data_IF_972319274817
#
_entry.id   IF_972319274817
#
_cell.length_a   1.000
_cell.length_b   1.000
_cell.length_c   1.000
_cell.angle_alpha   90.00
_cell.angle_beta   90.00
_cell.angle_gamma   90.00
#
_symmetry.space_group_name_H-M   'P 1'
#
loop_
_entity.id
_entity.type
_entity.pdbx_description
1 polymer ?
#
# COMPACT_ATOMS: atom_id res chain seq x y z
N UNK A 1 -16.44 -36.59 -17.85
CA UNK A 1 -15.24 -35.89 -18.25
C UNK A 1 -14.17 -36.15 -17.49
N UNK A 2 -12.46 -36.13 -17.85
CA UNK A 2 -12.21 -35.37 -18.89
C UNK A 2 -11.12 -36.20 -19.90
N UNK A 3 -11.51 -35.56 -21.05
CA UNK A 3 -10.61 -35.81 -21.90
C UNK A 3 -8.74 -35.31 -21.94
N UNK A 4 -8.14 -36.43 -21.47
CA UNK A 4 -6.56 -35.84 -21.79
C UNK A 4 -6.32 -35.40 -23.04
N UNK A 5 -5.82 -33.79 -23.21
CA UNK A 5 -5.63 -33.53 -24.71
C UNK A 5 -3.63 -34.12 -24.49
N UNK A 6 -3.42 -34.72 -25.70
CA UNK A 6 -2.31 -35.37 -25.46
C UNK A 6 -1.19 -33.60 -26.18
N UNK A 7 -0.51 -33.56 -25.30
CA UNK A 7 0.16 -32.44 -25.12
C UNK A 7 1.43 -32.84 -26.61
N UNK A 8 1.05 -31.99 -27.68
CA UNK A 8 1.82 -32.39 -29.07
C UNK A 8 3.46 -32.10 -28.11
N UNK A 9 4.49 -32.76 -27.95
CA UNK A 9 5.70 -31.83 -28.18
C UNK A 9 6.10 -31.03 -28.80
N UNK A 10 7.05 -29.97 -27.83
CA UNK A 10 7.11 -28.98 -29.17
C UNK A 10 7.85 -28.91 -30.23
N UNK A 11 8.71 -30.00 -29.49
CA UNK A 11 9.66 -30.44 -30.75
C UNK A 11 9.15 -31.02 -32.26
N UNK A 12 7.78 -31.40 -32.16
CA UNK A 12 7.44 -32.09 -33.19
C UNK A 12 6.68 -30.58 -34.49
N UNK A 13 6.56 -29.83 -33.47
CA UNK A 13 5.97 -28.62 -34.11
C UNK A 13 6.74 -27.36 -34.86
N UNK A 14 7.73 -27.80 -34.36
CA UNK A 14 9.05 -26.83 -34.67
C UNK A 14 9.41 -27.61 -36.19
N UNK A 15 9.32 -29.14 -35.63
CA UNK A 15 10.07 -29.61 -37.21
C UNK A 15 8.92 -29.75 -38.18
N UNK A 16 7.83 -29.85 -38.14
CA UNK A 16 6.49 -29.44 -39.06
C UNK A 16 6.55 -28.36 -39.41
N UNK A 17 6.80 -27.24 -38.96
CA UNK A 17 6.68 -25.82 -39.65
C UNK A 17 8.13 -25.67 -40.68
N UNK A 18 9.10 -26.18 -40.11
CA UNK A 18 10.73 -26.11 -41.07
C UNK A 18 10.16 -27.27 -42.42
N UNK A 19 9.44 -28.45 -42.16
CA UNK A 19 8.76 -29.15 -43.38
C UNK A 19 8.15 -28.18 -44.28
N UNK A 20 7.32 -27.46 -43.59
CA UNK A 20 6.25 -26.32 -44.54
C UNK A 20 7.32 -25.38 -44.83
N UNK A 21 8.02 -25.11 -44.52
CA UNK A 21 8.64 -23.51 -44.88
C UNK A 21 9.81 -24.01 -46.03
N UNK A 22 9.89 -25.51 -46.27
CA UNK A 22 11.18 -25.92 -46.72
C UNK A 22 9.96 -26.04 -48.38
N UNK A 23 9.27 -26.82 -48.25
CA UNK A 23 8.25 -27.03 -49.07
C UNK A 23 7.37 -25.98 -50.04
N UNK A 24 7.32 -24.98 -48.72
CA UNK A 24 6.71 -23.32 -49.84
C UNK A 24 7.88 -22.92 -50.41
N UNK A 25 9.33 -22.80 -50.12
CA UNK A 25 10.55 -22.28 -50.62
C UNK A 25 10.84 -23.16 -52.36
N UNK A 26 10.83 -24.48 -51.95
CA UNK A 26 10.64 -25.35 -53.28
C UNK A 26 9.56 -24.75 -54.20
N UNK A 27 8.18 -24.65 -53.75
CA UNK A 27 7.19 -24.16 -54.53
C UNK A 27 7.66 -22.88 -55.22
N UNK A 28 7.93 -21.76 -53.98
CA UNK A 28 8.38 -20.60 -55.28
C UNK A 28 9.61 -20.68 -55.83
N UNK A 29 10.56 -21.58 -55.71
CA UNK A 29 11.72 -21.33 -56.84
C UNK A 29 11.32 -22.56 -58.12
N UNK A 30 10.53 -23.34 -58.33
CA UNK A 30 9.73 -24.21 -58.95
C UNK A 30 8.82 -22.82 -60.32
N UNK A 31 7.99 -22.36 -59.62
CA UNK A 31 7.47 -20.69 -59.85
C UNK A 31 8.15 -20.29 -60.96
N UNK A 32 9.09 -19.21 -60.16
CA UNK A 32 10.18 -18.58 -60.67
C UNK A 32 10.58 -19.75 -62.13
N UNK A 33 11.19 -20.97 -62.42
CA UNK A 33 11.68 -21.11 -63.07
C UNK A 33 10.44 -21.44 -64.76
N UNK A 34 9.57 -21.92 -63.72
CA UNK A 34 8.38 -21.78 -64.93
C UNK A 34 7.95 -20.28 -65.87
N UNK A 35 7.72 -19.10 -64.67
CA UNK A 35 7.72 -17.93 -65.18
C UNK A 35 9.16 -17.50 -66.23
N UNK A 36 10.48 -17.94 -65.47
CA UNK A 36 11.19 -18.10 -66.60
C UNK A 36 11.30 -18.71 -67.79
N UNK A 37 10.68 -19.53 -68.15
CA UNK A 37 10.32 -20.68 -69.15
C UNK A 37 9.09 -20.01 -70.05
N UNK A 38 7.91 -19.58 -69.60
CA UNK A 38 7.03 -18.45 -70.15
C UNK A 38 7.77 -17.64 -71.10
N UNK A 39 8.43 -16.89 -70.33
CA UNK A 39 9.29 -15.56 -70.60
C UNK A 39 10.09 -15.71 -71.50
N UNK A 40 11.25 -16.96 -71.91
CA UNK A 40 11.91 -17.21 -73.05
C UNK A 40 11.06 -17.66 -74.17
N UNK A 41 9.94 -18.73 -74.22
CA UNK A 41 9.11 -18.68 -74.78
C UNK A 41 8.35 -17.90 -75.73
N UNK A 42 7.43 -16.65 -74.86
CA UNK A 42 7.23 -15.69 -75.19
C UNK A 42 8.20 -14.73 -75.71
N UNK A 43 8.79 -14.32 -75.49
CA UNK A 43 9.99 -13.54 -76.33
C UNK A 43 10.25 -14.00 -77.82
N UNK A 44 10.58 -15.50 -77.64
CA UNK A 44 10.65 -15.59 -79.03
C UNK A 44 9.17 -15.62 -79.84
N UNK A 45 8.28 -16.12 -79.22
CA UNK A 45 7.15 -15.59 -79.98
C UNK A 45 6.94 -14.42 -80.68
N UNK A 46 7.16 -13.34 -79.94
CA UNK A 46 6.89 -11.72 -79.86
C UNK A 46 7.63 -11.27 -81.16
N UNK A 47 9.56 -12.16 -80.94
CA UNK A 47 10.45 -11.70 -82.13
C UNK A 47 9.78 -12.38 -83.87
N UNK A 48 9.15 -13.28 -83.60
CA UNK A 48 8.71 -14.16 -84.67
C UNK A 48 7.57 -13.52 -85.13
N UNK A 49 6.59 -13.24 -84.58
CA UNK A 49 5.65 -12.41 -84.92
C UNK A 49 5.64 -10.94 -85.89
N UNK A 50 6.67 -10.18 -84.68
CA UNK A 50 6.99 -9.16 -85.66
C UNK A 50 7.71 -9.00 -87.00
N UNK A 51 9.14 -10.48 -87.45
CA UNK A 51 9.84 -10.67 -88.34
C UNK A 51 9.84 -11.27 -89.42
N UNK A 52 8.67 -12.26 -89.38
CA UNK A 52 8.41 -13.24 -90.13
C UNK A 52 6.79 -12.76 -90.56
N UNK A 53 6.03 -12.81 -89.27
CA UNK A 53 4.54 -12.26 -89.80
C UNK A 53 3.71 -10.99 -89.96
N UNK A 54 4.78 -9.81 -89.86
CA UNK A 54 4.83 -8.47 -90.29
C UNK A 54 3.63 -8.24 -89.08
N UNK A 55 3.27 -8.51 -88.04
CA UNK A 55 2.71 -8.30 -86.87
C UNK A 55 2.85 -6.89 -86.20
N UNK A 56 2.25 -5.81 -86.07
CA UNK A 56 2.79 -4.45 -86.05
C UNK A 56 4.54 -3.49 -86.55
N UNK A 57 4.89 -4.35 -87.52
CA UNK A 57 6.01 -3.33 -88.07
C UNK A 57 5.85 -2.67 -88.32
N UNK A 58 5.03 -1.09 -88.57
CA UNK A 58 5.10 0.15 -88.71
C UNK A 58 4.76 0.35 -87.37
N UNK A 59 4.77 -0.39 -86.16
CA UNK A 59 4.72 0.42 -85.15
C UNK A 59 5.77 0.28 -83.76
N UNK A 60 6.13 1.85 -83.92
CA UNK A 60 7.42 2.17 -83.02
C UNK A 60 6.72 3.31 -82.30
N UNK A 61 7.25 2.35 -80.79
CA UNK A 61 7.69 3.29 -79.49
C UNK A 61 8.76 3.73 -79.30
N UNK A 62 9.06 5.57 -79.23
CA UNK A 62 10.22 5.93 -79.09
C UNK A 62 11.52 5.55 -80.15
N UNK A 63 11.44 5.12 -81.43
CA UNK A 63 12.00 4.58 -82.21
C UNK A 63 12.28 3.02 -81.99
N UNK A 64 11.78 2.54 -81.29
CA UNK A 64 11.91 0.87 -80.93
C UNK A 64 10.75 0.29 -81.39
N UNK A 65 10.59 -0.88 -81.74
CA UNK A 65 9.84 -1.79 -82.48
C UNK A 65 9.13 -2.01 -81.01
N UNK A 66 8.01 -1.99 -81.35
CA UNK A 66 6.48 -2.57 -80.02
C UNK A 66 7.42 -3.57 -79.17
N UNK A 67 7.58 -4.73 -80.27
CA UNK A 67 8.13 -6.44 -79.56
C UNK A 67 9.24 -5.83 -78.58
N UNK A 68 10.03 -5.46 -78.76
CA UNK A 68 10.74 -4.98 -78.12
C UNK A 68 10.99 -4.43 -76.75
N UNK A 69 10.03 -3.35 -76.94
CA UNK A 69 8.77 -2.72 -75.52
C UNK A 69 8.59 -3.50 -74.77
N UNK A 70 7.79 -4.54 -75.10
CA UNK A 70 6.48 -5.60 -74.87
C UNK A 70 7.96 -6.56 -73.79
N UNK A 71 8.64 -6.67 -74.39
CA UNK A 71 10.16 -7.64 -74.02
C UNK A 71 10.50 -7.09 -72.35
N UNK A 72 10.83 -5.95 -72.67
CA UNK A 72 11.55 -5.17 -71.85
C UNK A 72 10.66 -5.09 -70.46
N UNK A 73 9.48 -4.68 -71.02
CA UNK A 73 8.05 -4.89 -69.69
C UNK A 73 8.12 -6.26 -69.09
N UNK A 74 8.09 -7.36 -70.06
CA UNK A 74 7.56 -8.54 -69.00
C UNK A 74 9.03 -9.10 -68.71
N UNK A 75 10.37 -8.40 -68.95
CA UNK A 75 12.12 -9.05 -68.32
C UNK A 75 11.76 -8.12 -66.66
N UNK A 76 10.90 -6.70 -66.90
CA UNK A 76 11.08 -5.89 -65.78
C UNK A 76 10.26 -6.50 -64.46
N UNK A 77 9.04 -6.86 -65.30
CA UNK A 77 8.01 -7.77 -64.04
C UNK A 77 8.52 -9.24 -63.82
N UNK A 78 9.87 -10.26 -64.47
CA UNK A 78 10.39 -11.03 -64.38
C UNK A 78 11.53 -10.85 -63.06
N UNK A 79 12.34 -9.93 -63.22
CA UNK A 79 12.97 -8.97 -62.41
C UNK A 79 12.46 -9.13 -60.93
N UNK A 80 10.96 -8.44 -60.93
CA UNK A 80 10.58 -8.16 -59.85
C UNK A 80 10.36 -9.64 -59.04
N UNK A 81 10.10 -10.83 -59.80
CA UNK A 81 9.43 -11.77 -59.64
C UNK A 81 10.48 -12.65 -58.73
N UNK A 82 11.86 -12.48 -59.68
CA UNK A 82 13.18 -13.02 -59.31
C UNK A 82 13.56 -12.47 -57.71
N UNK A 83 13.65 -11.41 -57.92
CA UNK A 83 14.09 -10.59 -56.43
C UNK A 83 13.47 -10.43 -55.55
N UNK A 84 12.20 -10.90 -55.44
CA UNK A 84 10.74 -11.27 -54.13
C UNK A 84 11.44 -12.77 -53.74
N UNK A 85 11.66 -13.46 -54.38
CA UNK A 85 12.08 -14.78 -54.34
C UNK A 85 13.13 -15.24 -53.78
N UNK A 86 14.10 -14.24 -54.27
CA UNK A 86 15.98 -14.62 -53.71
C UNK A 86 16.19 -13.38 -52.39
N UNK A 87 15.32 -12.43 -52.95
CA UNK A 87 15.99 -11.65 -51.36
C UNK A 87 14.54 -11.05 -50.77
N UNK A 88 14.11 -10.66 -51.47
CA UNK A 88 12.73 -10.49 -49.54
C UNK A 88 12.55 -11.51 -49.25
N UNK A 89 12.25 -12.74 -49.55
CA UNK A 89 11.97 -14.04 -49.04
C UNK A 89 13.16 -14.55 -48.09
N UNK A 90 13.79 -14.04 -48.55
CA UNK A 90 14.96 -14.25 -47.62
C UNK A 90 15.89 -13.15 -46.39
N UNK A 91 15.18 -12.66 -46.31
CA UNK A 91 15.55 -11.07 -45.74
C UNK A 91 14.22 -10.48 -44.53
N UNK A 92 13.20 -10.93 -45.10
CA UNK A 92 11.90 -10.59 -44.34
C UNK A 92 10.99 -11.41 -44.65
N UNK A 93 11.50 -13.03 -44.69
CA UNK A 93 10.30 -14.00 -44.51
C UNK A 93 9.87 -14.41 -43.33
N UNK A 94 8.86 -15.20 -43.10
CA UNK A 94 8.51 -16.13 -41.62
C UNK A 94 9.76 -16.42 -40.68
N UNK A 95 10.33 -17.32 -41.55
CA UNK A 95 11.75 -17.68 -40.63
C UNK A 95 12.38 -16.58 -39.97
N UNK A 96 12.66 -15.57 -40.55
CA UNK A 96 13.40 -14.50 -40.00
C UNK A 96 13.01 -13.74 -39.00
N UNK A 97 11.24 -13.37 -39.16
CA UNK A 97 10.65 -13.26 -38.13
C UNK A 97 10.62 -13.91 -37.08
N UNK A 98 10.42 -15.03 -37.31
CA UNK A 98 10.29 -16.25 -36.32
C UNK A 98 11.68 -16.23 -35.04
N UNK A 99 13.22 -16.61 -36.06
CA UNK A 99 14.21 -16.57 -35.52
C UNK A 99 14.50 -15.19 -34.71
N UNK A 100 13.69 -13.47 -35.14
CA UNK A 100 13.70 -12.47 -34.31
C UNK A 100 13.14 -12.40 -32.83
N UNK A 101 11.83 -13.15 -32.99
CA UNK A 101 11.09 -13.42 -31.52
C UNK A 101 11.47 -14.20 -31.06
N UNK A 102 12.05 -15.54 -31.26
CA UNK A 102 12.55 -16.44 -30.42
C UNK A 102 14.03 -15.36 -29.94
N UNK A 103 14.66 -15.21 -30.04
CA UNK A 103 15.79 -14.40 -29.24
C UNK A 103 15.32 -13.60 -28.95
N UNK A 104 14.20 -12.36 -28.69
CA UNK A 104 13.72 -11.54 -27.97
C UNK A 104 12.77 -12.42 -26.82
N UNK A 105 12.33 -13.10 -26.82
CA UNK A 105 11.62 -14.12 -26.01
C UNK A 105 12.79 -15.04 -24.93
N UNK A 106 13.90 -15.30 -25.57
CA UNK A 106 14.62 -15.57 -24.43
C UNK A 106 15.63 -14.93 -23.87
N UNK A 107 15.81 -13.90 -24.54
CA UNK A 107 16.39 -12.15 -23.62
C UNK A 107 15.03 -11.97 -22.41
N UNK A 108 14.21 -12.02 -22.85
CA UNK A 108 12.76 -11.86 -21.91
C UNK A 108 13.40 -12.46 -20.14
N UNK A 109 13.01 -14.23 -21.05
CA UNK A 109 13.10 -14.94 -20.03
C UNK A 109 14.14 -14.93 -18.89
N UNK A 110 15.49 -14.66 -19.58
CA UNK A 110 17.13 -14.63 -18.63
C UNK A 110 16.61 -13.34 -17.86
N UNK A 111 15.90 -12.27 -18.37
CA UNK A 111 15.79 -11.59 -17.60
C UNK A 111 14.57 -11.57 -16.60
N UNK A 112 13.83 -12.45 -16.85
CA UNK A 112 12.66 -12.54 -15.52
C UNK A 112 13.18 -13.40 -14.83
N UNK A 113 14.46 -14.52 -14.89
CA UNK A 113 15.00 -15.31 -13.97
C UNK A 113 16.36 -14.78 -13.28
N UNK A 114 16.65 -13.46 -14.00
CA UNK A 114 17.19 -12.60 -13.17
C UNK A 114 16.96 -11.86 -11.77
N UNK A 115 15.58 -11.57 -12.40
CA UNK A 115 14.48 -10.86 -11.36
C UNK A 115 14.22 -11.71 -10.08
N UNK A 116 13.83 -12.53 -10.65
CA UNK A 116 13.32 -13.89 -9.86
C UNK A 116 14.51 -14.20 -8.52
N UNK A 117 15.97 -14.45 -9.14
CA UNK A 117 17.01 -14.50 -8.05
C UNK A 117 17.60 -13.30 -7.15
N UNK A 118 16.97 -12.09 -7.68
CA UNK A 118 17.24 -10.73 -6.72
C UNK A 118 15.92 -10.82 -5.57
N UNK A 119 15.02 -10.86 -6.26
CA UNK A 119 13.50 -11.31 -5.60
C UNK A 119 13.93 -11.94 -4.53
N UNK A 120 14.62 -13.38 -4.00
CA UNK A 120 14.99 -14.37 -3.47
C UNK A 120 15.91 -14.37 -2.35
N UNK A 121 16.71 -13.24 -3.26
CA UNK A 121 17.70 -12.77 -1.76
C UNK A 121 17.21 -11.11 -1.32
N UNK A 122 16.23 -10.53 -1.88
CA UNK A 122 16.36 -8.95 -0.89
C UNK A 122 14.70 -9.77 0.08
N UNK A 123 14.24 -10.55 -0.44
CA UNK A 123 12.85 -11.33 0.02
C UNK A 123 13.26 -11.30 1.78
N UNK A 124 14.30 -12.08 2.04
CA UNK A 124 14.74 -12.31 3.23
C UNK A 124 14.90 -11.25 4.25
N UNK A 125 15.76 -10.30 3.18
CA UNK A 125 16.39 -8.86 4.06
C UNK A 125 14.76 -8.06 4.32
N UNK A 126 13.96 -7.92 3.60
CA UNK A 126 12.85 -7.20 3.85
C UNK A 126 11.92 -8.07 4.78
N UNK A 127 11.87 -8.98 4.97
CA UNK A 127 10.94 -9.93 5.56
C UNK A 127 12.04 -9.66 7.19
N UNK A 128 13.22 -9.47 7.67
CA UNK A 128 14.00 -9.38 8.80
C UNK A 128 13.60 -7.54 9.05
N UNK A 129 13.83 -7.05 8.18
CA UNK A 129 13.89 -5.48 8.16
C UNK A 129 12.53 -5.35 8.82
N UNK A 130 11.53 -5.98 8.20
CA UNK A 130 10.00 -5.59 9.00
C UNK A 130 9.48 -6.20 10.02
N UNK A 131 9.98 -7.35 10.19
CA UNK A 131 10.11 -8.29 11.58
C UNK A 131 10.99 -7.16 12.44
N UNK A 132 12.15 -6.54 11.88
CA UNK A 132 12.92 -6.14 13.30
C UNK A 132 12.42 -4.70 13.42
N UNK A 133 11.59 -4.17 12.55
CA UNK A 133 10.87 -2.35 12.64
C UNK A 133 9.81 -3.00 13.55
N UNK A 134 8.81 -4.18 13.28
CA UNK A 134 8.18 -4.23 14.10
C UNK A 134 8.63 -4.51 15.69
N UNK A 135 9.28 -5.06 15.96
CA UNK A 135 9.97 -5.38 17.30
C UNK A 135 10.40 -4.12 17.84
N UNK A 136 10.88 -3.66 17.06
CA UNK A 136 11.12 -2.08 17.64
C UNK A 136 9.93 -1.33 17.59
N UNK A 137 8.51 -1.42 17.42
CA UNK A 137 7.50 -0.60 17.46
C UNK A 137 6.79 -1.09 18.71
N UNK A 138 6.81 -2.69 18.84
CA UNK A 138 6.77 -3.32 19.94
C UNK A 138 7.20 -2.95 21.18
N UNK A 139 8.39 -2.37 21.16
CA UNK A 139 9.72 -2.58 21.90
C UNK A 139 9.38 -0.95 22.51
N UNK A 140 9.23 -0.23 21.54
CA UNK A 140 8.68 1.43 21.50
C UNK A 140 7.55 1.76 22.01
N UNK A 141 6.70 1.03 22.53
CA UNK A 141 5.20 0.79 23.34
C UNK A 141 5.35 0.99 24.64
N UNK A 142 5.91 2.48 25.31
CA UNK A 142 5.71 3.64 25.91
C UNK A 142 4.33 3.39 26.54
N UNK A 143 4.13 2.89 27.60
CA UNK A 143 2.67 3.58 27.65
C UNK A 143 2.34 4.83 27.84
N UNK A 144 0.88 5.58 27.39
CA UNK A 144 1.15 6.47 27.48
C UNK A 144 0.45 6.66 28.73
N UNK A 145 0.60 7.27 29.46
CA UNK A 145 0.22 8.15 31.24
C UNK A 145 -0.46 9.19 30.73
N UNK A 146 -2.27 9.19 31.24
CA UNK A 146 -2.98 10.19 30.55
C UNK A 146 -3.28 10.88 31.85
N UNK A 147 -3.40 12.18 32.34
CA UNK A 147 -4.27 12.48 33.10
C UNK A 147 -5.22 12.62 33.10
N UNK A 148 -6.38 12.27 33.90
CA UNK A 148 -8.11 12.61 33.28
C UNK A 148 -8.79 13.64 34.58
N UNK A 149 -9.54 14.82 34.27
CA UNK A 149 -10.04 15.94 35.29
C UNK A 149 -10.50 16.32 34.90
N UNK A 150 -11.73 16.85 35.80
CA UNK A 150 -12.90 18.05 35.37
C UNK A 150 -12.59 19.01 36.61
N UNK A 151 -12.03 20.45 36.22
CA UNK A 151 -12.04 21.54 36.98
C UNK A 151 -12.09 22.71 36.39
N UNK A 152 -12.75 23.52 37.82
CA UNK A 152 -13.22 24.62 37.33
C UNK A 152 -12.24 25.66 36.77
N UNK A 153 -12.96 26.52 36.54
CA UNK A 153 -11.93 28.03 35.62
C UNK A 153 -10.86 28.41 36.74
N UNK A 154 -10.92 28.23 38.09
CA UNK A 154 -9.89 28.54 38.97
C UNK A 154 -8.90 26.99 39.34
N UNK A 155 -8.73 26.54 38.80
CA UNK A 155 -8.15 25.19 39.05
C UNK A 155 -9.28 24.33 39.85
N UNK A 156 -10.26 24.76 41.13
CA UNK A 156 -11.12 24.04 41.63
C UNK A 156 -11.50 22.41 41.21
N UNK A 157 -10.99 21.44 41.96
CA UNK A 157 -11.39 20.01 41.48
C UNK A 157 -12.59 19.16 42.45
N UNK A 158 -12.12 19.65 44.10
CA UNK A 158 -13.16 18.94 45.19
C UNK A 158 -13.25 19.73 46.17
N UNK A 159 -14.48 19.72 46.48
CA UNK A 159 -14.91 20.45 48.48
C UNK A 159 -14.92 18.96 49.12
N UNK A 160 -14.92 18.86 50.42
CA UNK A 160 -15.06 17.81 51.47
C UNK A 160 -15.08 16.18 50.73
N UNK A 161 -13.97 15.87 49.77
CA UNK A 161 -14.42 14.74 49.09
C UNK A 161 -14.85 14.11 48.42
N UNK A 162 -15.53 15.70 47.73
CA UNK A 162 -16.72 15.28 46.62
C UNK A 162 -16.81 15.71 45.82
N UNK A 163 -17.29 16.21 44.41
CA UNK A 163 -17.40 16.78 43.44
C UNK A 163 -17.82 17.42 43.74
N UNK A 164 -17.52 19.20 42.81
CA UNK A 164 -18.62 20.59 43.42
C UNK A 164 -19.69 20.45 42.18
N UNK A 165 -19.29 19.59 41.16
CA UNK A 165 -20.55 19.56 40.34
C UNK A 165 -21.05 18.27 39.95
N UNK A 166 -22.34 18.15 38.91
CA UNK A 166 -22.64 17.03 38.73
C UNK A 166 -22.76 17.01 36.76
N UNK A 167 -21.64 16.80 36.17
CA UNK A 167 -21.76 16.76 35.02
C UNK A 167 -22.29 15.43 34.03
N UNK A 168 -22.82 15.30 33.38
CA UNK A 168 -23.43 13.87 33.14
C UNK A 168 -22.92 13.54 31.78
N UNK A 169 -22.34 14.32 30.93
CA UNK A 169 -21.49 14.22 29.32
C UNK A 169 -20.41 14.24 30.42
N UNK A 170 -19.61 14.90 31.20
CA UNK A 170 -18.27 14.37 31.42
C UNK A 170 -17.88 12.95 32.20
N UNK A 171 -19.08 12.51 33.20
CA UNK A 171 -19.13 11.20 33.34
C UNK A 171 -18.96 10.18 32.41
N UNK A 172 -20.02 10.14 31.23
CA UNK A 172 -20.02 9.59 30.30
C UNK A 172 -18.65 9.28 29.39
N UNK A 173 -17.88 10.92 29.14
CA UNK A 173 -16.53 10.90 29.22
C UNK A 173 -15.58 10.30 29.47
N UNK A 174 -15.29 10.35 30.78
CA UNK A 174 -14.98 9.83 31.87
C UNK A 174 -14.71 7.70 31.83
N UNK A 175 -15.96 7.69 31.70
CA UNK A 175 -16.42 6.40 31.57
C UNK A 175 -15.44 5.65 30.08
N UNK A 176 -16.34 6.24 28.81
CA UNK A 176 -15.73 5.96 27.91
C UNK A 176 -13.88 6.36 27.79
N UNK A 177 -13.43 6.89 28.42
CA UNK A 177 -11.98 6.86 28.02
C UNK A 177 -11.16 5.93 29.02
N UNK A 178 -12.18 5.48 30.45
CA UNK A 178 -11.20 5.12 31.41
C UNK A 178 -11.29 3.06 31.11
N UNK A 179 -12.77 3.18 30.51
CA UNK A 179 -12.99 1.53 30.59
C UNK A 179 -12.19 0.76 30.09
N UNK A 180 -11.63 -0.80 30.37
CA UNK A 180 -10.77 -1.12 29.72
C UNK A 180 -9.05 -0.79 30.10
N UNK A 181 -9.14 0.21 31.04
CA UNK A 181 -7.80 0.59 31.05
C UNK A 181 -7.40 0.44 32.95
N UNK A 182 -6.46 0.78 33.29
CA UNK A 182 -5.56 0.94 34.92
C UNK A 182 -5.95 2.77 35.10
N UNK A 183 -6.64 2.54 36.14
CA UNK A 183 -6.95 3.60 36.52
C UNK A 183 -6.52 4.01 38.18
N UNK A 184 -5.21 5.13 38.35
CA UNK A 184 -4.25 5.62 39.04
C UNK A 184 -4.61 6.22 39.98
N UNK A 185 -5.35 6.53 41.46
CA UNK A 185 -5.78 7.25 42.26
C UNK A 185 -5.57 7.25 43.60
N UNK A 186 -5.00 8.42 44.37
CA UNK A 186 -5.53 8.00 45.62
C UNK A 186 -5.58 7.54 46.80
N UNK A 187 -5.89 7.32 48.09
CA UNK A 187 -6.54 6.47 48.64
C UNK A 187 -8.34 7.56 48.95
N UNK A 188 -8.10 8.79 49.26
CA UNK A 188 -9.21 9.35 49.20
C UNK A 188 -10.15 9.71 48.01
N UNK A 189 -9.68 9.33 47.01
CA UNK A 189 -10.36 9.36 45.93
C UNK A 189 -11.21 7.90 45.83
N UNK A 190 -10.29 6.98 46.00
CA UNK A 190 -11.32 5.81 46.17
C UNK A 190 -11.75 5.78 46.95
N UNK A 191 -11.60 6.45 48.11
CA UNK A 191 -13.10 6.04 48.93
C UNK A 191 -14.19 6.93 48.96
N UNK A 192 -14.12 7.94 48.24
CA UNK A 192 -15.57 8.59 47.37
C UNK A 192 -16.02 8.13 46.46
N UNK A 193 -15.38 6.44 45.89
CA UNK A 193 -16.91 6.18 45.25
C UNK A 193 -17.50 5.24 45.84
N UNK A 194 -18.64 4.58 45.82
CA UNK A 194 -19.38 3.88 46.33
C UNK A 194 -19.42 2.37 46.32
N UNK A 195 -18.61 1.79 45.25
CA UNK A 195 -17.93 0.71 44.44
C UNK A 195 -16.81 0.84 43.68
N UNK A 196 -16.08 -0.02 43.76
CA UNK A 196 -15.32 0.13 42.65
C UNK A 196 -15.73 0.16 41.11
N UNK A 197 -15.18 0.57 40.29
CA UNK A 197 -15.89 1.41 38.57
C UNK A 197 -15.78 0.00 37.63
N UNK A 198 -16.90 -0.76 37.24
CA UNK A 198 -16.56 -2.00 36.29
C UNK A 198 -15.80 -1.69 35.19
N UNK A 199 -14.90 -2.74 34.39
CA UNK A 199 -14.62 -2.85 33.31
C UNK A 199 -13.08 -1.98 33.86
N UNK A 200 -12.28 -1.82 34.74
CA UNK A 200 -11.36 -1.00 35.75
C UNK A 200 -10.51 -1.27 36.31
N UNK A 201 -9.14 -1.56 36.40
CA UNK A 201 -8.18 -2.03 37.04
C UNK A 201 -7.90 -0.90 38.43
N UNK A 202 -8.38 -1.24 39.04
CA UNK A 202 -7.53 0.28 40.09
C UNK A 202 -7.07 -0.10 40.96
N UNK A 203 -5.68 0.98 40.54
CA UNK A 203 -4.36 1.01 41.45
C UNK A 203 -4.29 2.54 42.60
N UNK A 204 -4.51 1.84 43.60
CA UNK A 204 -4.39 2.83 44.79
C UNK A 204 -3.43 3.60 45.54
N UNK A 205 -2.86 4.62 45.80
CA UNK A 205 -1.53 5.19 46.50
C UNK A 205 -1.83 5.44 47.41
N UNK A 206 -1.46 4.73 48.80
CA UNK A 206 -1.45 4.72 50.14
C UNK A 206 -0.49 4.90 50.87
N UNK A 207 0.01 5.20 52.16
CA UNK A 207 0.90 5.32 53.14
C UNK A 207 0.74 4.32 53.81
N UNK A 208 -0.61 4.11 54.13
CA UNK A 208 -1.24 3.17 55.31
C UNK A 208 -0.92 1.73 55.00
N UNK A 209 0.28 1.42 56.03
CA UNK A 209 0.63 -0.14 55.77
C UNK A 209 -0.50 -0.80 55.77
N UNK A 210 -1.52 -1.44 56.48
CA UNK A 210 -2.72 -1.81 56.77
C UNK A 210 -3.84 -1.94 55.87
N UNK A 211 -4.10 -1.17 54.75
CA UNK A 211 -5.14 -0.03 54.08
C UNK A 211 -5.74 -1.61 53.38
N UNK A 212 -7.17 -2.18 53.53
CA UNK A 212 -7.54 -3.18 53.24
C UNK A 212 -9.16 -2.44 52.04
N UNK A 213 -8.53 -3.33 50.95
CA UNK A 213 -9.36 -2.73 49.88
C UNK A 213 -9.86 -4.16 49.68
N UNK A 214 -11.54 -3.86 48.48
CA UNK A 214 -12.13 -5.09 47.88
C UNK A 214 -11.02 -5.48 47.05
N UNK A 215 -11.33 -6.14 46.68
CA UNK A 215 -11.62 -7.87 45.86
C UNK A 215 -10.85 -6.99 44.28
N UNK A 216 -9.59 -7.03 43.41
CA UNK A 216 -9.72 -6.27 42.10
C UNK A 216 -8.76 -5.35 42.38
N UNK A 217 -8.97 -4.65 43.54
CA UNK A 217 -7.87 -3.23 44.25
C UNK A 217 -6.65 -3.30 43.62
N UNK A 218 -5.42 -2.85 43.42
CA UNK A 218 -3.89 -2.93 43.57
C UNK A 218 -3.60 -1.92 44.72
N UNK A 219 -3.09 -2.39 45.61
CA UNK A 219 -2.45 -1.36 46.49
C UNK A 219 -0.86 -1.01 46.32
N UNK A 220 -0.44 0.32 46.30
CA UNK A 220 0.97 0.88 45.84
C UNK A 220 1.02 1.82 46.70
N UNK A 221 2.49 2.09 47.15
CA UNK A 221 2.97 3.13 47.83
C UNK A 221 3.79 4.48 47.39
N UNK A 222 3.29 4.29 46.14
CA UNK A 222 4.52 5.80 45.16
C UNK A 222 3.65 5.74 44.03
N UNK A 223 3.61 6.67 43.61
CA UNK A 223 3.19 7.21 41.85
C UNK A 223 3.74 5.98 41.03
N UNK A 224 5.24 5.98 41.57
CA UNK A 224 6.39 4.80 40.50
C UNK A 224 6.24 3.72 40.22
N UNK A 225 5.38 3.14 41.52
CA UNK A 225 4.69 1.39 41.45
C UNK A 225 3.47 1.96 40.99
N UNK A 226 2.87 2.56 40.97
CA UNK A 226 1.39 2.80 40.46
C UNK A 226 1.95 2.59 38.59
N UNK A 227 2.58 3.60 38.37
CA UNK A 227 2.99 3.05 36.83
C UNK A 227 3.78 1.99 36.18
N UNK A 228 4.46 1.18 37.23
CA UNK A 228 5.04 0.41 36.68
C UNK A 228 3.83 -1.03 36.83
N UNK A 229 3.17 -1.08 37.60
CA UNK A 229 2.12 -2.03 37.70
C UNK A 229 1.13 -1.71 36.43
N UNK A 230 1.01 -0.46 36.32
CA UNK A 230 0.12 -0.35 34.61
C UNK A 230 0.89 -0.25 33.25
N UNK A 231 2.12 -0.87 33.39
CA UNK A 231 3.01 -0.27 32.31
C UNK A 231 2.76 -1.33 30.72
N UNK A 232 1.87 -2.80 31.04
CA UNK A 232 1.14 -3.47 30.13
C UNK A 232 0.28 -2.82 29.82
N UNK A 233 -0.16 -1.66 30.65
CA UNK A 233 -1.71 -0.84 29.74
C UNK A 233 -1.00 0.29 28.78
N UNK A 234 -1.50 0.24 27.71
CA UNK A 234 -1.36 1.48 26.75
C UNK A 234 -1.42 2.34 26.79
N UNK A 235 -2.55 2.88 28.09
CA UNK A 235 -2.66 4.29 28.22
C UNK A 235 -3.35 4.42 29.52
N UNK A 236 -3.04 4.07 31.01
CA UNK A 236 -3.02 4.07 32.63
C UNK A 236 -3.47 5.57 32.63
N UNK A 237 -4.56 5.66 32.99
CA UNK A 237 -4.92 6.91 33.77
C UNK A 237 -4.65 7.38 35.35
N UNK A 238 -4.55 8.71 35.34
CA UNK A 238 -4.55 8.97 36.29
C UNK A 238 -5.76 9.83 36.65
N UNK A 239 -6.73 9.57 37.88
CA UNK A 239 -7.95 10.14 38.29
C UNK A 239 -7.59 11.17 39.50
N UNK A 240 -6.69 11.00 39.99
CA UNK A 240 -6.38 11.94 41.16
C UNK A 240 -6.70 12.12 42.31
N UNK A 241 -6.50 12.07 43.59
CA UNK A 241 -7.11 13.53 43.63
C UNK A 241 -5.29 14.80 43.86
N UNK A 242 -5.83 15.49 44.18
CA UNK A 242 -4.74 16.91 44.15
C UNK A 242 -3.55 16.17 44.43
N UNK A 243 -3.04 15.34 45.33
CA UNK A 243 -1.67 15.48 45.82
C UNK A 243 -0.66 13.85 44.90
N UNK A 244 -1.76 12.96 43.89
CA UNK A 244 -1.31 12.76 42.98
C UNK A 244 -1.12 13.21 41.84
N UNK A 245 -1.88 14.33 41.23
CA UNK A 245 -2.29 15.39 40.27
C UNK A 245 -0.99 16.14 40.45
N UNK A 246 -0.26 16.29 41.42
CA UNK A 246 0.31 16.74 41.84
C UNK A 246 2.16 16.70 41.03
N UNK A 247 1.87 15.04 41.37
CA UNK A 247 3.20 14.11 41.16
C UNK A 247 3.05 14.03 39.66
N UNK A 248 1.70 13.41 39.09
CA UNK A 248 2.00 13.16 37.85
C UNK A 248 1.89 14.27 36.95
N UNK A 249 1.71 15.57 37.12
CA UNK A 249 1.86 16.83 35.84
C UNK A 249 3.33 16.25 35.56
N UNK A 250 4.20 16.14 36.16
CA UNK A 250 5.78 16.15 35.78
C UNK A 250 6.14 14.52 35.00
N UNK A 251 5.71 14.11 34.69
CA UNK A 251 5.73 12.40 34.40
C UNK A 251 4.66 12.20 33.53
N UNK A 252 3.39 12.45 33.51
CA UNK A 252 2.56 12.35 32.40
C UNK A 252 2.10 12.84 31.37
N UNK A 253 2.32 12.33 29.45
CA UNK A 253 2.31 12.54 28.35
C UNK A 253 1.38 12.99 28.18
N UNK A 254 -0.11 13.04 28.67
CA UNK A 254 -1.27 13.44 27.77
C UNK A 254 -2.29 13.86 29.25
N UNK A 255 -2.90 15.21 28.86
CA UNK A 255 -4.00 15.70 30.12
C UNK A 255 -5.38 16.01 29.23
N UNK A 256 -6.20 15.21 29.84
CA UNK A 256 -7.60 14.80 29.40
C UNK A 256 -8.74 16.09 30.42
N UNK A 257 -8.85 17.18 30.14
CA UNK A 257 -9.38 18.17 31.28
C UNK A 257 -10.61 18.59 30.75
N UNK A 258 -11.87 18.03 31.41
CA UNK A 258 -13.27 19.17 30.92
C UNK A 258 -12.68 20.51 32.35
N UNK A 259 -12.79 21.49 31.30
CA UNK A 259 -12.72 22.53 32.22
C UNK A 259 -14.07 22.99 32.67
N UNK A 260 -14.62 23.63 33.51
CA UNK A 260 -16.14 23.90 33.74
C UNK A 260 -16.02 25.81 33.50
N UNK A 261 -16.70 26.25 32.79
CA UNK A 261 -16.33 27.41 33.05
C UNK A 261 -17.33 28.35 34.00
N UNK A 262 -16.80 27.84 35.31
CA UNK A 262 -17.34 28.94 36.52
C UNK A 262 -16.11 28.70 37.64
N UNK A 263 -15.84 29.52 38.44
CA UNK A 263 -15.59 29.09 39.93
C UNK A 263 -16.44 28.62 41.12
N UNK A 264 -15.44 27.90 41.43
CA UNK A 264 -16.00 27.19 42.44
C UNK A 264 -15.05 26.89 43.74
N UNK A 265 -15.97 26.95 45.34
CA UNK A 265 -15.20 27.07 46.32
C UNK A 265 -14.35 25.22 46.41
N UNK A 266 -13.39 25.51 46.84
CA UNK A 266 -13.01 24.16 46.97
C UNK A 266 -11.47 24.12 47.88
N UNK A 267 -11.12 22.92 48.22
CA UNK A 267 -9.95 22.56 49.37
C UNK A 267 -8.92 21.76 48.55
N UNK A 268 -9.76 21.35 46.97
CA UNK A 268 -8.64 20.67 46.37
C UNK A 268 -8.76 21.36 45.13
N UNK A 269 -7.42 21.90 44.45
CA UNK A 269 -7.20 22.67 43.02
C UNK A 269 -6.28 21.14 42.30
N UNK A 270 -6.68 21.44 40.68
CA UNK A 270 -5.18 20.80 40.00
C UNK A 270 -4.06 21.34 39.79
N UNK A 271 -2.98 21.14 39.48
CA UNK A 271 -1.74 22.11 38.98
C UNK A 271 -1.74 22.65 38.02
N UNK A 272 -1.46 24.06 38.30
CA UNK A 272 -1.50 25.02 36.82
C UNK A 272 -0.89 23.95 35.64
N UNK A 273 -1.40 24.47 34.26
CA UNK A 273 -0.81 23.45 33.05
C UNK A 273 -0.01 24.86 32.64
N UNK A 274 1.32 24.88 32.00
CA UNK A 274 2.21 25.65 31.94
C UNK A 274 2.37 25.37 30.50
N UNK A 275 2.15 26.68 29.66
CA UNK A 275 2.24 26.28 28.37
C UNK A 275 3.25 26.72 27.47
N UNK A 276 4.22 26.47 28.83
CA UNK A 276 5.74 26.57 27.63
C UNK A 276 5.83 24.37 28.29
N UNK A 277 5.33 23.67 28.30
CA UNK A 277 5.36 22.38 28.68
C UNK A 277 4.39 21.71 27.97
N UNK A 278 3.21 22.20 28.21
CA UNK A 278 1.89 21.67 27.09
C UNK A 278 1.44 22.37 26.15
N UNK A 279 1.09 21.43 25.10
CA UNK A 279 0.41 22.03 23.72
C UNK A 279 -0.97 21.36 24.06
N UNK A 280 -1.86 22.15 23.75
CA UNK A 280 -3.34 22.13 23.34
C UNK A 280 -3.48 21.50 21.90
N UNK A 281 -3.95 20.49 22.11
CA UNK A 281 -4.23 19.95 20.55
C UNK A 281 -5.92 19.73 20.40
N UNK A 282 -6.80 19.75 21.40
CA UNK A 282 -8.17 19.59 20.95
C UNK A 282 -8.99 20.39 22.12
N UNK A 283 -10.02 20.55 21.71
CA UNK A 283 -11.05 21.70 22.29
C UNK A 283 -12.75 21.61 21.79
N UNK A 284 -13.35 21.15 22.72
CA UNK A 284 -14.96 20.39 22.08
C UNK A 284 -15.25 21.95 23.59
N UNK A 285 -16.22 22.32 22.52
CA UNK A 285 -16.89 23.75 23.75
C UNK A 285 -18.29 22.65 23.79
N UNK A 286 -19.16 23.18 25.35
CA UNK A 286 -20.42 22.47 25.41
C UNK A 286 -20.93 23.87 26.26
N UNK A 287 -22.35 24.23 25.43
CA UNK A 287 -22.66 25.26 25.69
C UNK A 287 -23.58 24.73 27.10
N UNK A 288 -24.17 25.46 28.20
CA UNK A 288 -25.49 25.27 28.76
C UNK A 288 -26.70 24.86 28.15
N UNK A 289 -27.20 23.48 29.45
CA UNK A 289 -28.57 22.71 28.66
C UNK A 289 -29.26 22.65 29.85
N UNK A 290 -30.26 21.36 29.20
CA UNK A 290 -31.10 21.03 30.52
C UNK A 290 -30.94 20.02 31.59
N UNK A 291 -29.00 19.62 30.96
CA UNK A 291 -28.23 18.20 31.68
C UNK A 291 -27.34 18.80 32.61
N UNK A 292 -27.11 20.49 31.99
CA UNK A 292 -25.90 20.52 32.64
C UNK A 292 -26.02 22.14 32.79
N UNK A 293 -25.94 22.35 34.44
CA UNK A 293 -25.80 23.99 35.30
C UNK A 293 -25.07 24.66 34.25
N UNK A 294 -23.63 24.65 34.12
CA UNK A 294 -22.82 24.83 33.81
C UNK A 294 -22.32 24.85 32.47
N UNK A 295 -21.58 25.99 31.50
CA UNK A 295 -20.53 25.23 30.29
C UNK A 295 -19.41 24.97 31.02
N UNK A 296 -19.02 24.09 29.67
CA UNK A 296 -17.81 22.99 29.97
C UNK A 296 -16.89 23.08 28.34
N UNK A 297 -15.89 22.72 28.40
CA UNK A 297 -15.03 22.18 27.16
C UNK A 297 -14.05 20.84 27.01
N UNK A 298 -14.26 20.03 26.38
CA UNK A 298 -13.24 19.03 26.71
C UNK A 298 -11.97 19.59 25.59
N UNK A 299 -10.88 19.41 26.85
CA UNK A 299 -9.37 20.16 26.32
C UNK A 299 -8.37 19.08 26.29
N UNK A 300 -7.64 18.71 25.21
CA UNK A 300 -6.65 17.62 25.49
C UNK A 300 -5.14 18.45 25.26
N UNK A 301 -4.63 18.01 25.81
CA UNK A 301 -3.39 18.70 25.84
C UNK A 301 -2.15 17.59 25.65
N UNK A 302 -0.93 17.63 25.06
CA UNK A 302 -0.16 16.23 24.94
C UNK A 302 1.21 17.55 25.72
N UNK A 303 2.11 16.89 25.82
CA UNK A 303 2.97 17.21 26.49
C UNK A 303 3.92 17.74 25.07
N UNK A 304 5.07 18.62 25.63
CA UNK A 304 6.10 19.10 24.01
C UNK A 304 7.07 18.26 23.96
#
# INVERSE_FOLDING_TARGET
MFGSKKNKPQIDQEQLELIQNAQNRIKQKKRLYFHFVVFLLGAIFLIVANTVLGIGKDIQFFGIDWFVFAIMIWLFLFLIHLFNVFITQRFMGKDWEKQQMDKLVTQQQVRIEQIKQELKKEAPIIAESQVYNEELKAKEKTSELTIIVAAGENDAIGKDNKLIWHLKDDLKRFKKLTSGHHIIMGRKTFESFPKPLPNRTHIVITRQPDYQAPEGVLIVNSLDEAIDMAKNDKQPFVIGGGQIYKQAIAVADKIEITRVHAEFDADVFFPEIDPTIWKEVSNEFHAKDKEHEHEFSFITYLRK
#
